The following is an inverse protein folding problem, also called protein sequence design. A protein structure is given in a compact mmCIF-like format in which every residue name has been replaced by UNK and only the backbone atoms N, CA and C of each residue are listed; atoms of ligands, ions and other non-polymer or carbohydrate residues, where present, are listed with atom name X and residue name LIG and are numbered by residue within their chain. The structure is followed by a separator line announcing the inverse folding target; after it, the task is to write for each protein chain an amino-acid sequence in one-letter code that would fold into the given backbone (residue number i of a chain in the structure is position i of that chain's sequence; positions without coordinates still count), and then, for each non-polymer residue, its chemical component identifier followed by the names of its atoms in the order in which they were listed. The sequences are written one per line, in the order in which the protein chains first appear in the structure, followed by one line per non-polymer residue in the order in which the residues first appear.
data_IF_787828621511
#
_entry.id   IF_787828621511
#
_cell.length_a   1.000
_cell.length_b   1.000
_cell.length_c   1.000
_cell.angle_alpha   90.00
_cell.angle_beta   90.00
_cell.angle_gamma   90.00
#
_symmetry.space_group_name_H-M   'P 1'
#
loop_
_entity.id
_entity.type
_entity.pdbx_description
1 polymer ?
#
# COMPACT_ATOMS: atom_id res chain seq x y z
N UNK A 1 16.62 9.62 -37.17
CA UNK A 1 15.33 10.43 -36.53
C UNK A 1 14.83 10.62 -35.55
N UNK A 2 14.95 11.57 -34.25
CA UNK A 2 14.92 11.58 -33.38
C UNK A 2 13.18 12.11 -33.19
N UNK A 3 11.79 11.32 -33.33
CA UNK A 3 10.48 11.28 -33.89
C UNK A 3 10.09 12.63 -32.29
N UNK A 4 9.90 13.81 -32.85
CA UNK A 4 9.37 14.74 -31.63
C UNK A 4 8.01 13.94 -31.17
N UNK A 5 7.27 13.44 -31.31
CA UNK A 5 5.92 12.44 -30.32
C UNK A 5 7.02 11.39 -29.23
N UNK A 6 8.15 11.12 -29.78
CA UNK A 6 9.12 10.17 -28.99
C UNK A 6 9.41 10.63 -27.94
N UNK A 7 10.04 12.60 -28.07
CA UNK A 7 10.45 12.76 -27.40
C UNK A 7 9.14 13.85 -25.88
N UNK A 8 8.37 13.92 -26.76
CA UNK A 8 6.88 14.43 -25.81
C UNK A 8 6.46 13.26 -25.40
N UNK A 9 6.66 12.01 -25.50
CA UNK A 9 5.96 10.82 -24.71
C UNK A 9 7.51 10.31 -23.05
N UNK A 10 8.50 10.90 -23.78
CA UNK A 10 9.50 10.87 -22.64
C UNK A 10 9.46 11.50 -21.75
N UNK A 11 8.79 13.04 -22.05
CA UNK A 11 8.90 14.30 -21.36
C UNK A 11 7.33 13.95 -20.29
N UNK A 12 6.39 13.51 -20.62
CA UNK A 12 5.10 13.54 -19.80
C UNK A 12 5.43 12.33 -19.05
N UNK A 13 5.92 11.24 -19.48
CA UNK A 13 6.09 10.24 -18.51
C UNK A 13 7.06 10.76 -17.56
N UNK A 14 8.48 11.84 -18.17
CA UNK A 14 8.87 11.99 -16.47
C UNK A 14 8.28 13.01 -15.65
N UNK A 15 7.79 14.07 -16.19
CA UNK A 15 6.47 15.49 -15.63
C UNK A 15 5.69 14.23 -15.26
N UNK A 16 4.78 13.42 -14.95
CA UNK A 16 4.13 12.45 -14.58
C UNK A 16 5.12 11.75 -13.38
N UNK A 17 6.05 11.18 -13.77
CA UNK A 17 7.09 10.56 -12.61
C UNK A 17 7.09 12.07 -11.35
N UNK A 18 7.55 12.61 -11.17
CA UNK A 18 7.64 14.08 -10.48
C UNK A 18 6.53 13.90 -9.79
N UNK A 19 5.44 14.45 -10.52
CA UNK A 19 3.94 14.98 -10.01
C UNK A 19 3.64 13.49 -8.71
N UNK A 20 3.65 12.88 -9.40
CA UNK A 20 3.20 11.29 -8.66
C UNK A 20 4.71 11.52 -7.55
N UNK A 21 6.03 11.47 -7.25
CA UNK A 21 6.36 11.35 -6.19
C UNK A 21 6.24 12.84 -5.41
N UNK A 22 6.10 14.11 -6.05
CA UNK A 22 4.95 15.01 -5.19
C UNK A 22 3.77 14.89 -4.39
N UNK A 23 3.29 13.96 -5.06
CA UNK A 23 2.05 13.54 -4.43
C UNK A 23 2.30 12.89 -3.39
N UNK A 24 3.21 11.67 -3.31
CA UNK A 24 3.59 10.65 -2.36
C UNK A 24 4.09 11.32 -1.44
N UNK A 25 4.98 12.02 -1.49
CA UNK A 25 5.67 13.41 -0.49
C UNK A 25 4.62 13.87 0.76
N UNK A 26 3.81 14.60 -0.48
CA UNK A 26 2.73 15.24 0.56
C UNK A 26 1.73 14.42 1.13
N UNK A 27 1.31 13.23 0.85
CA UNK A 27 0.39 12.28 1.32
C UNK A 27 1.68 11.71 2.78
N UNK A 28 2.95 11.26 2.58
CA UNK A 28 3.68 10.78 3.82
C UNK A 28 3.94 11.94 5.04
N UNK A 29 3.82 13.37 4.23
CA UNK A 29 4.01 14.31 5.14
C UNK A 29 2.63 14.67 6.21
N UNK A 30 1.15 13.80 5.32
CA UNK A 30 0.08 13.89 5.80
C UNK A 30 0.23 12.69 6.97
N UNK A 31 1.08 11.92 7.30
CA UNK A 31 0.62 10.53 8.15
C UNK A 31 0.61 10.51 9.17
N UNK A 32 -0.08 10.40 9.96
CA UNK A 32 -0.42 10.68 11.92
C UNK A 32 0.54 9.71 12.38
N UNK A 33 1.21 9.97 13.66
CA UNK A 33 1.82 8.97 14.27
C UNK A 33 1.41 7.79 14.71
N UNK A 34 0.26 7.61 14.51
CA UNK A 34 -1.12 6.46 14.72
C UNK A 34 -0.92 5.42 13.05
N UNK A 35 -0.98 6.32 12.16
CA UNK A 35 -0.66 5.72 11.48
C UNK A 35 0.24 4.56 10.62
N UNK A 36 1.52 5.05 10.98
CA UNK A 36 2.91 4.67 10.84
C UNK A 36 2.65 3.86 12.37
N UNK A 37 2.54 3.97 13.26
CA UNK A 37 2.45 2.84 14.72
C UNK A 37 1.69 1.18 13.72
N UNK A 38 0.24 1.81 13.33
CA UNK A 38 -0.06 0.74 12.73
C UNK A 38 0.44 0.10 11.57
N UNK A 39 1.15 0.46 10.80
CA UNK A 39 1.49 0.22 9.57
C UNK A 39 2.90 -0.65 9.78
N UNK A 40 3.62 -0.53 10.65
CA UNK A 40 4.70 -1.26 11.11
C UNK A 40 3.61 -2.46 11.90
N UNK A 41 2.80 -2.49 12.49
CA UNK A 41 2.32 -3.54 12.87
C UNK A 41 2.14 -4.51 11.62
N UNK A 42 1.31 -3.83 10.53
CA UNK A 42 0.35 -4.25 9.96
C UNK A 42 0.84 -5.11 8.40
N UNK A 43 2.13 -4.63 7.72
CA UNK A 43 2.70 -4.90 6.86
C UNK A 43 3.15 -6.29 7.24
N UNK A 44 4.08 -6.60 8.02
CA UNK A 44 4.27 -7.98 8.35
C UNK A 44 3.31 -8.90 8.39
N UNK A 45 1.84 -8.81 8.99
CA UNK A 45 0.77 -9.66 9.40
C UNK A 45 0.25 -10.28 7.85
N UNK A 46 0.33 -8.84 7.43
CA UNK A 46 0.02 -8.93 5.49
C UNK A 46 0.73 -9.87 4.59
N UNK A 47 2.53 -9.40 4.77
CA UNK A 47 3.38 -10.47 4.04
C UNK A 47 3.13 -12.07 4.25
N UNK A 48 2.99 -12.26 5.91
CA UNK A 48 2.29 -13.56 6.60
C UNK A 48 1.40 -14.14 5.75
N UNK A 49 0.14 -13.43 5.70
CA UNK A 49 -1.13 -14.03 5.68
C UNK A 49 -1.19 -14.33 4.32
N UNK A 50 -0.79 -12.97 3.09
CA UNK A 50 -0.73 -13.03 2.06
C UNK A 50 -0.09 -13.34 0.48
N UNK A 51 1.06 -13.41 1.51
CA UNK A 51 3.01 -13.95 0.96
C UNK A 51 3.04 -12.74 -0.03
N UNK A 52 3.49 -13.17 -1.57
CA UNK A 52 4.16 -12.41 -2.57
C UNK A 52 3.17 -12.04 -3.10
N UNK A 53 1.59 -11.95 -3.07
CA UNK A 53 0.48 -11.97 -4.20
C UNK A 53 0.20 -10.35 -4.22
N UNK A 54 -0.26 -10.36 -5.12
CA UNK A 54 -0.73 -8.78 -5.27
C UNK A 54 -2.02 -9.02 -4.77
N UNK A 55 -2.35 -7.31 -4.00
CA UNK A 55 -3.77 -7.54 -3.58
C UNK A 55 -4.36 -6.56 -3.52
N UNK A 56 -5.60 -6.10 -3.29
CA UNK A 56 -6.57 -4.66 -2.69
C UNK A 56 -6.59 -4.66 -1.76
N UNK A 57 -6.91 -3.54 -1.21
CA UNK A 57 -7.65 -2.96 0.17
C UNK A 57 -8.72 -4.22 0.52
N UNK A 58 -9.48 -4.70 -0.21
CA UNK A 58 -10.34 -5.67 -0.02
C UNK A 58 -10.13 -7.37 0.20
N UNK A 59 -9.22 -7.31 -0.44
CA UNK A 59 -8.61 -8.85 -0.83
C UNK A 59 -8.08 -9.00 0.96
N UNK A 60 -6.95 -8.51 1.41
CA UNK A 60 -7.25 -8.34 2.78
C UNK A 60 -7.88 -7.91 3.74
N UNK A 61 -8.67 -7.69 4.19
CA UNK A 61 -10.16 -7.84 4.61
C UNK A 61 -10.74 -9.05 4.60
N UNK A 62 -10.46 -9.69 3.44
CA UNK A 62 -11.40 -10.99 3.29
C UNK A 62 -10.65 -11.72 3.75
N UNK A 63 -8.95 -12.26 3.14
CA UNK A 63 -7.59 -12.81 4.12
C UNK A 63 -7.99 -12.97 5.84
N UNK A 64 -8.03 -11.48 5.74
CA UNK A 64 -8.29 -11.30 8.23
C UNK A 64 -9.79 -12.15 8.20
N UNK A 65 -10.68 -11.83 7.34
CA UNK A 65 -12.01 -12.74 7.86
C UNK A 65 -12.13 -14.15 7.98
N UNK A 66 -11.31 -14.87 6.70
CA UNK A 66 -11.56 -16.49 5.88
C UNK A 66 -10.23 -16.90 7.22
N UNK A 67 -9.07 -16.18 7.53
CA UNK A 67 -7.84 -17.08 8.05
C UNK A 67 -8.13 -17.12 9.50
N UNK A 68 -7.69 -18.31 9.71
CA UNK A 68 -7.93 -19.06 11.06
C UNK A 68 -6.78 -19.06 11.79
N UNK A 69 -5.58 -18.26 11.73
CA UNK A 69 -4.57 -18.00 12.22
C UNK A 69 -4.32 -16.91 13.54
N UNK A 70 -3.68 -17.49 13.99
CA UNK A 70 -3.13 -16.10 15.28
C UNK A 70 -2.77 -14.78 14.11
N UNK A 71 -1.94 -14.94 13.68
CA UNK A 71 -1.55 -13.80 12.46
C UNK A 71 -2.86 -13.42 11.70
N UNK A 72 -3.69 -14.43 10.65
CA UNK A 72 -5.35 -13.50 10.77
C UNK A 72 -6.01 -13.12 11.67
N UNK A 73 -6.14 -13.49 12.76
CA UNK A 73 -7.08 -12.93 14.06
C UNK A 73 -6.77 -11.57 14.37
N UNK A 74 -4.74 -11.12 14.43
CA UNK A 74 -4.74 -10.15 14.69
C UNK A 74 -4.48 -8.91 13.73
N UNK A 75 -4.77 -9.49 12.13
CA UNK A 75 -4.83 -8.69 11.26
C UNK A 75 -6.20 -8.41 11.27
N UNK A 76 -7.39 -9.46 11.50
CA UNK A 76 -8.42 -8.67 11.49
C UNK A 76 -8.57 -7.80 13.03
N UNK A 77 -8.13 -7.57 13.74
CA UNK A 77 -8.29 -6.60 14.87
C UNK A 77 -7.61 -5.49 14.24
N UNK A 78 -6.71 -5.08 13.89
CA UNK A 78 -5.94 -3.98 13.13
C UNK A 78 -6.88 -3.76 11.95
N UNK A 79 -7.02 -4.71 11.07
CA UNK A 79 -8.24 -3.86 10.18
C UNK A 79 -9.41 -3.59 10.56
N UNK A 80 -10.42 -3.83 11.21
CA UNK A 80 -11.22 -3.67 12.60
C UNK A 80 -11.11 -2.29 12.81
N UNK A 81 -10.33 -2.12 13.58
CA UNK A 81 -9.96 -0.29 14.35
C UNK A 81 -9.53 0.69 13.15
N UNK A 82 -9.72 -0.20 12.01
CA UNK A 82 -9.30 1.58 10.90
C UNK A 82 -10.13 1.23 9.37
N UNK A 83 -10.97 -0.11 9.46
CA UNK A 83 -12.64 -0.32 8.79
C UNK A 83 -13.81 0.41 10.14
N UNK A 84 -13.42 1.25 11.04
CA UNK A 84 -14.77 1.41 11.37
C UNK A 84 -14.66 2.98 11.72
N UNK A 85 -13.15 3.58 11.75
CA UNK A 85 -12.76 5.16 11.21
C UNK A 85 -13.61 5.57 9.94
N UNK A 86 -14.70 6.47 10.23
CA UNK A 86 -15.53 6.97 9.26
C UNK A 86 -15.23 6.94 7.63
N UNK A 87 -15.84 6.24 6.65
CA UNK A 87 -15.14 5.76 5.82
C UNK A 87 -14.55 4.29 4.71
N UNK A 88 -14.25 3.18 6.13
CA UNK A 88 -14.17 2.09 6.10
C UNK A 88 -13.09 1.83 5.11
N UNK A 89 -13.52 0.59 4.28
CA UNK A 89 -12.56 0.31 3.35
C UNK A 89 -11.83 0.66 2.47
N UNK A 90 -12.54 2.20 2.17
CA UNK A 90 -11.46 3.06 1.41
C UNK A 90 -10.99 4.07 2.14
N UNK A 91 -11.49 4.44 3.58
CA UNK A 91 -10.14 5.00 4.50
C UNK A 91 -8.84 3.99 4.55
N UNK A 92 -9.19 2.89 4.80
CA UNK A 92 -8.20 1.74 4.78
C UNK A 92 -7.15 1.40 3.58
N UNK A 93 -7.77 1.34 2.35
CA UNK A 93 -6.85 2.01 1.06
C UNK A 93 -6.10 3.03 0.82
N UNK A 94 -6.56 3.92 1.07
CA UNK A 94 -5.71 5.23 1.41
C UNK A 94 -5.09 5.44 2.74
N UNK A 95 -4.90 5.01 3.53
CA UNK A 95 -4.06 4.57 4.17
C UNK A 95 -2.46 3.91 3.61
N UNK A 96 -3.63 2.58 2.97
CA UNK A 96 -1.94 1.49 2.18
C UNK A 96 -1.31 2.61 1.58
N UNK A 97 -2.23 2.96 0.42
CA UNK A 97 -1.24 4.53 -0.79
C UNK A 97 -0.86 5.76 0.12
N UNK A 98 -0.75 5.90 1.45
CA UNK A 98 -0.05 6.84 1.91
C UNK A 98 1.57 6.26 2.39
N UNK A 99 1.51 5.04 2.84
CA UNK A 99 2.16 4.31 3.51
C UNK A 99 3.23 3.43 2.63
N UNK A 100 2.44 3.66 1.09
CA UNK A 100 3.38 3.07 0.17
C UNK A 100 4.76 3.53 -0.39
N UNK A 101 5.91 2.70 -0.58
CA UNK A 101 6.94 2.77 -0.78
C UNK A 101 8.00 3.45 0.68
N UNK A 102 7.21 2.98 1.69
CA UNK A 102 7.53 3.25 3.10
C UNK A 102 8.63 2.25 3.65
N UNK A 103 9.82 2.45 4.05
CA UNK A 103 10.10 1.14 4.90
C UNK A 103 9.80 0.70 6.11
N UNK A 104 8.73 -0.16 6.88
CA UNK A 104 8.20 -0.18 7.69
C UNK A 104 8.44 -1.96 8.41
N UNK A 105 9.03 -2.08 9.41
CA UNK A 105 9.33 -3.34 10.31
C UNK A 105 10.07 -4.05 9.32
N UNK A 106 11.02 -4.17 8.49
CA UNK A 106 11.41 -4.81 7.52
C UNK A 106 10.64 -4.98 6.30
N UNK A 107 9.59 -4.55 6.03
CA UNK A 107 9.10 -4.76 4.72
C UNK A 107 8.75 -3.08 4.46
N UNK A 108 8.02 -3.81 2.70
CA UNK A 108 7.84 -2.34 2.06
C UNK A 108 6.48 -2.68 1.11
N UNK A 109 5.85 -1.91 1.19
CA UNK A 109 4.49 -1.55 0.38
C UNK A 109 4.75 -1.04 -0.99
N UNK A 110 4.26 -1.79 -2.12
CA UNK A 110 5.43 -1.54 -2.94
C UNK A 110 3.71 -1.35 -4.05
N UNK A 111 3.38 -0.76 -5.26
CA UNK A 111 2.15 -0.45 -6.31
C UNK A 111 2.60 -1.99 -7.04
N UNK A 112 1.21 -2.67 -7.68
CA UNK A 112 1.16 -3.78 -8.25
C UNK A 112 0.64 -3.47 -9.59
N UNK A 113 0.08 -2.02 -9.95
CA UNK A 113 -0.40 -1.42 -10.69
C UNK A 113 -1.77 -1.60 -10.52
N UNK A 114 -3.31 -0.90 -11.12
CA UNK A 114 -4.26 -0.52 -11.18
C UNK A 114 -5.33 -2.28 -11.78
N UNK A 115 -6.18 -2.15 -11.15
CA UNK A 115 -7.54 -3.24 -12.25
C UNK A 115 -9.18 -2.47 -11.54
N UNK A 116 -9.90 -3.58 -12.09
CA UNK A 116 -11.23 -3.27 -12.15
C UNK A 116 -11.47 -2.97 -11.00
N UNK A 117 -10.60 -3.82 -9.63
CA UNK A 117 -11.22 -3.61 -8.49
C UNK A 117 -10.67 -2.53 -7.61
N UNK A 118 -10.12 -2.14 -8.55
CA UNK A 118 -8.88 -0.60 -7.43
C UNK A 118 -7.18 -0.54 -7.56
N UNK A 119 -6.93 -0.15 -6.66
CA UNK A 119 -5.20 -0.12 -6.87
C UNK A 119 -5.25 -1.49 -6.20
N UNK A 120 -3.89 -2.19 -6.79
CA UNK A 120 -3.16 -3.67 -6.21
C UNK A 120 -2.04 -2.83 -5.82
N UNK A 121 -1.69 -3.52 -4.49
CA UNK A 121 -0.15 -3.71 -3.49
C UNK A 121 0.28 -5.03 -3.51
N UNK A 122 1.70 -4.58 -2.91
CA UNK A 122 2.47 -5.91 -2.65
C UNK A 122 3.55 -5.81 -1.52
N UNK A 123 3.38 -6.49 -0.72
CA UNK A 123 4.16 -6.58 0.52
C UNK A 123 5.80 -7.35 -0.21
N UNK A 124 6.86 -6.55 -0.18
CA UNK A 124 8.03 -6.97 -0.15
C UNK A 124 8.72 -6.90 1.32
N UNK A 125 9.22 -8.19 1.65
CA UNK A 125 10.47 -8.06 2.94
C UNK A 125 12.25 -7.92 2.32
N UNK A 126 12.25 -6.80 2.71
CA UNK A 126 13.59 -5.75 3.04
C UNK A 126 14.84 -6.80 3.49
N UNK A 127 15.30 -7.46 2.98
CA UNK A 127 16.68 -7.86 3.38
C UNK A 127 17.26 -7.11 3.96
N UNK A 128 17.76 -7.41 5.08
CA UNK A 128 18.73 -6.39 6.04
C UNK A 128 19.69 -6.59 5.25
N UNK A 129 20.08 -4.82 5.27
CA UNK A 129 21.57 -4.53 5.23
C UNK A 129 22.39 -4.07 6.76
#
# INVERSE_FOLDING_TARGET
MNDPLILEIRRLRAELAELREDQQFLMRALLQPADKRNAVALLPLIADVLGDRAFTAADVVAAALNTRTPDGQALLELVRERATDDGGLRAFGKMLARIEGMPLAGCRLISAGDGRDGRRWRVVRLSGG
#
